data_IF_411514097252
#
_entry.id   IF_411514097252
#
_cell.length_a   1.000
_cell.length_b   1.000
_cell.length_c   1.000
_cell.angle_alpha   90.00
_cell.angle_beta   90.00
_cell.angle_gamma   90.00
#
_symmetry.space_group_name_H-M   'P 1'
#
loop_
_entity.id
_entity.type
_entity.pdbx_description
1 polymer ?
#
# COMPACT_ATOMS: atom_id res chain seq x y z
N UNK A 1 28.75 -33.55 21.08
CA UNK A 1 28.70 -32.83 20.36
C UNK A 1 27.56 -33.22 18.90
N UNK A 2 26.42 -32.64 18.87
CA UNK A 2 25.89 -33.03 17.67
C UNK A 2 24.77 -32.39 16.90
N UNK A 3 25.85 -31.26 15.87
CA UNK A 3 25.86 -30.39 15.23
C UNK A 3 24.40 -30.78 14.42
N UNK A 4 23.03 -29.81 14.75
CA UNK A 4 22.14 -30.33 13.47
C UNK A 4 22.18 -29.36 12.59
N UNK A 5 22.60 -29.70 11.54
CA UNK A 5 22.61 -29.75 9.98
C UNK A 5 21.03 -29.55 9.35
N UNK A 6 20.14 -28.32 9.75
CA UNK A 6 19.84 -27.81 9.65
C UNK A 6 19.63 -26.98 8.04
N UNK A 7 18.81 -27.95 6.76
CA UNK A 7 18.85 -27.86 5.64
C UNK A 7 18.05 -26.37 5.21
N UNK A 8 18.58 -25.55 4.55
CA UNK A 8 18.04 -24.75 3.83
C UNK A 8 16.97 -25.14 3.42
N UNK A 9 15.42 -25.26 3.87
CA UNK A 9 14.14 -25.45 3.85
C UNK A 9 13.63 -24.53 2.38
N UNK A 10 13.05 -25.38 1.35
CA UNK A 10 12.71 -24.98 0.31
C UNK A 10 11.63 -23.81 0.09
N UNK A 11 10.95 -23.28 1.48
CA UNK A 11 10.40 -22.02 2.09
C UNK A 11 11.32 -20.66 1.81
N UNK A 12 12.58 -20.73 2.22
CA UNK A 12 13.38 -19.31 2.16
C UNK A 12 13.50 -19.19 0.45
N UNK A 13 13.62 -20.47 -0.56
CA UNK A 13 13.34 -19.98 -2.02
C UNK A 13 11.84 -19.68 -2.79
N UNK A 14 10.80 -19.70 -1.44
CA UNK A 14 10.13 -19.42 -2.20
C UNK A 14 9.12 -17.86 -1.80
N UNK A 15 10.17 -17.73 -0.58
CA UNK A 15 10.57 -15.78 -0.36
C UNK A 15 11.11 -15.34 -1.34
N UNK A 16 12.44 -15.66 -1.73
CA UNK A 16 13.18 -15.21 -2.22
C UNK A 16 12.45 -15.04 -3.57
N UNK A 17 11.43 -16.10 -4.44
CA UNK A 17 10.83 -15.76 -5.65
C UNK A 17 9.69 -15.26 -5.59
N UNK A 18 8.91 -14.86 -4.48
CA UNK A 18 7.99 -13.73 -4.13
C UNK A 18 8.22 -12.40 -4.13
N UNK A 19 9.76 -12.10 -3.18
CA UNK A 19 10.40 -11.21 -3.45
C UNK A 19 10.60 -10.28 -4.49
N UNK A 20 11.32 -11.17 -5.33
CA UNK A 20 11.74 -10.91 -6.57
C UNK A 20 10.89 -10.77 -7.48
N UNK A 21 9.75 -11.33 -7.22
CA UNK A 21 8.63 -10.79 -8.24
C UNK A 21 7.61 -9.49 -7.54
N UNK A 22 8.02 -8.98 -6.67
CA UNK A 22 7.26 -8.03 -5.73
C UNK A 22 8.21 -7.20 -6.37
N UNK A 23 9.83 -6.65 -6.54
CA UNK A 23 10.25 -5.75 -6.63
C UNK A 23 10.18 -5.63 -8.32
N UNK A 24 9.87 -6.71 -8.96
CA UNK A 24 9.61 -6.19 -10.14
C UNK A 24 7.87 -5.23 -10.69
N UNK A 25 6.97 -5.50 -10.12
CA UNK A 25 6.07 -5.09 -10.27
C UNK A 25 5.55 -3.82 -9.50
N UNK A 26 6.53 -3.21 -8.79
CA UNK A 26 6.48 -2.17 -8.55
C UNK A 26 5.76 -1.64 -6.90
N UNK A 27 6.54 -1.19 -5.76
CA UNK A 27 5.75 -0.69 -4.31
C UNK A 27 4.97 0.34 -4.61
N UNK A 28 3.44 0.80 -3.89
CA UNK A 28 3.04 1.13 -3.68
C UNK A 28 3.34 2.77 -2.87
N UNK A 29 4.19 4.08 -3.65
CA UNK A 29 4.37 5.22 -2.86
C UNK A 29 3.09 5.82 -1.87
N UNK A 30 3.39 5.17 -0.45
CA UNK A 30 2.56 5.76 0.35
C UNK A 30 3.05 6.84 0.74
N UNK A 31 2.61 8.28 1.10
CA UNK A 31 3.08 9.43 2.08
C UNK A 31 3.60 8.58 3.22
N UNK A 32 4.62 9.65 3.61
CA UNK A 32 5.31 8.79 4.70
C UNK A 32 4.54 9.43 6.16
N UNK A 33 4.59 9.31 7.15
CA UNK A 33 3.77 9.08 8.53
C UNK A 33 4.72 10.69 8.64
N UNK A 34 5.72 11.81 8.43
CA UNK A 34 5.90 12.79 8.86
C UNK A 34 5.21 14.06 7.96
N UNK A 35 5.04 13.16 6.33
CA UNK A 35 4.33 14.09 5.82
C UNK A 35 2.78 14.24 6.31
N UNK A 36 2.13 12.68 6.30
CA UNK A 36 0.45 12.51 6.78
C UNK A 36 0.56 13.39 8.15
N UNK A 37 1.64 13.52 9.12
CA UNK A 37 1.08 14.84 10.18
C UNK A 37 1.32 16.27 10.09
N UNK A 38 2.28 16.65 8.89
CA UNK A 38 1.95 17.11 8.24
C UNK A 38 0.47 18.24 7.88
N UNK A 39 -0.24 17.23 7.37
CA UNK A 39 -1.72 17.41 6.71
C UNK A 39 -2.25 17.82 8.05
N UNK A 40 -1.86 17.62 9.20
CA UNK A 40 -3.60 17.91 10.20
C UNK A 40 -3.69 16.62 11.27
N UNK A 41 -4.72 16.92 12.37
CA UNK A 41 -5.02 15.46 13.17
C UNK A 41 -5.57 14.99 12.29
N UNK A 42 -5.35 13.11 12.26
CA UNK A 42 -5.73 12.06 11.97
C UNK A 42 -7.13 12.05 12.24
N UNK A 43 -7.90 11.65 11.54
CA UNK A 43 -9.69 11.31 12.43
C UNK A 43 -9.79 9.98 11.35
N UNK A 44 -10.39 9.02 12.15
CA UNK A 44 -11.05 7.43 11.65
C UNK A 44 -12.02 8.04 10.57
N UNK A 45 -12.41 7.63 9.69
CA UNK A 45 -13.55 7.40 9.14
C UNK A 45 -14.62 6.56 10.17
N UNK A 46 -16.30 6.75 10.13
CA UNK A 46 -17.03 6.04 10.70
C UNK A 46 -17.08 4.67 10.30
N UNK A 47 -17.94 5.20 8.67
CA UNK A 47 -17.46 3.59 7.86
C UNK A 47 -16.95 4.37 6.93
N UNK A 48 -16.47 3.02 5.63
CA UNK A 48 -15.68 2.95 4.99
C UNK A 48 -16.18 3.74 4.09
N UNK A 49 -15.87 4.66 3.35
CA UNK A 49 -16.33 5.30 2.29
C UNK A 49 -15.46 5.44 0.75
N UNK A 50 -16.54 4.65 0.22
CA UNK A 50 -16.08 4.24 -1.31
C UNK A 50 -15.25 5.38 -2.37
N UNK A 51 -14.23 5.36 -2.98
CA UNK A 51 -13.41 6.00 -3.27
C UNK A 51 -12.45 5.69 -4.46
N UNK A 52 -12.35 6.32 -5.30
CA UNK A 52 -11.13 6.32 -6.66
C UNK A 52 -10.72 7.04 -6.14
N UNK A 53 -8.66 6.14 -5.96
CA UNK A 53 -8.00 6.77 -5.38
C UNK A 53 -6.52 6.88 -6.59
N UNK A 54 -5.91 7.84 -6.96
CA UNK A 54 -4.47 7.84 -8.01
C UNK A 54 -3.66 7.51 -6.93
N UNK A 55 -2.40 6.23 -6.65
CA UNK A 55 -2.25 5.47 -5.99
C UNK A 55 -0.44 5.61 -7.14
N UNK A 56 0.74 6.35 -6.53
CA UNK A 56 1.52 6.39 -7.49
C UNK A 56 2.68 4.83 -7.17
N UNK A 57 2.84 4.27 -8.48
CA UNK A 57 3.78 2.87 -8.36
C UNK A 57 5.26 3.35 -8.48
N UNK A 58 6.32 2.68 -7.87
CA UNK A 58 7.17 3.21 -7.96
C UNK A 58 7.80 1.25 -8.61
N UNK A 59 7.67 1.25 -9.81
CA UNK A 59 8.58 0.23 -10.72
C UNK A 59 9.97 1.17 -11.39
N UNK A 60 10.31 1.04 -12.62
CA UNK A 60 11.45 1.90 -13.06
C UNK A 60 11.26 2.90 -13.18
N UNK A 61 10.09 4.21 -13.38
CA UNK A 61 9.73 5.08 -13.03
C UNK A 61 8.38 5.50 -12.40
N UNK A 62 8.03 6.96 -11.30
CA UNK A 62 6.95 7.16 -10.70
C UNK A 62 5.64 6.57 -11.49
N UNK A 63 4.84 6.11 -11.24
CA UNK A 63 3.25 6.38 -12.62
C UNK A 63 2.67 6.14 -11.82
N UNK A 64 1.42 6.89 -11.73
CA UNK A 64 0.31 6.92 -11.23
C UNK A 64 -1.23 6.06 -11.73
N UNK A 65 -1.21 5.11 -10.68
CA UNK A 65 -2.04 4.31 -11.33
C UNK A 65 -3.79 4.55 -10.41
N UNK A 66 -4.91 4.51 -11.12
CA UNK A 66 -6.20 4.29 -10.54
C UNK A 66 -6.45 3.67 -9.77
N UNK A 67 -7.27 3.48 -8.55
CA UNK A 67 -7.64 1.85 -8.18
C UNK A 67 -8.92 2.33 -7.19
N UNK A 68 -10.04 1.67 -7.25
CA UNK A 68 -11.32 2.12 -6.64
C UNK A 68 -10.64 1.10 -5.29
N UNK A 69 -11.31 1.80 -3.90
CA UNK A 69 -11.29 1.12 -2.69
C UNK A 69 -12.18 2.25 -1.97
N UNK A 70 -11.52 2.18 -0.25
CA UNK A 70 -12.00 2.69 0.66
C UNK A 70 -11.40 3.32 1.37
N UNK A 71 -11.91 4.90 1.74
CA UNK A 71 -11.27 5.69 2.44
C UNK A 71 -11.78 5.50 3.91
N UNK A 72 -10.14 4.51 4.34
CA UNK A 72 -10.68 3.95 6.30
C UNK A 72 -10.00 5.52 7.09
N UNK A 73 -9.15 6.36 6.91
CA UNK A 73 -8.89 7.48 7.47
C UNK A 73 -8.31 8.55 6.88
N UNK A 74 -8.93 9.82 7.57
CA UNK A 74 -7.91 10.91 6.69
C UNK A 74 -7.23 12.17 7.93
N UNK A 75 -6.88 13.03 7.30
CA UNK A 75 -6.30 14.32 7.74
C UNK A 75 -7.05 14.95 7.08
N UNK A 76 -6.16 16.34 7.38
CA UNK A 76 -7.30 17.69 6.26
C UNK A 76 -6.53 17.47 5.21
N UNK A 77 -5.56 16.89 4.25
CA UNK A 77 -5.02 17.04 3.51
C UNK A 77 -4.06 15.50 2.58
N UNK A 78 -4.79 14.81 3.58
CA UNK A 78 -4.25 13.12 3.10
C UNK A 78 -5.49 12.06 3.40
N UNK A 79 -5.48 11.56 2.77
CA UNK A 79 -6.38 10.17 3.01
C UNK A 79 -5.72 8.85 3.08
N UNK A 80 -6.00 7.69 4.45
CA UNK A 80 -5.95 6.30 3.67
C UNK A 80 -6.95 5.41 3.11
N UNK A 81 -6.24 5.03 1.77
CA UNK A 81 -7.27 4.42 0.89
C UNK A 81 -6.63 2.77 1.54
N UNK A 82 -8.12 1.90 1.48
CA UNK A 82 -7.70 0.49 1.36
C UNK A 82 -8.54 0.00 0.16
N UNK A 83 -7.32 -0.36 -0.57
CA UNK A 83 -7.74 -1.10 -1.81
C UNK A 83 -7.05 -2.49 -1.91
N UNK A 84 -8.26 -3.43 -2.71
CA UNK A 84 -7.47 -5.12 -2.94
C UNK A 84 -6.08 -4.43 -4.12
N UNK A 85 -4.96 -4.87 -3.63
CA UNK A 85 -4.13 -4.89 -4.49
C UNK A 85 -4.00 -5.45 -5.96
N UNK A 86 -4.27 -5.55 -6.93
CA UNK A 86 -4.21 -6.21 -8.24
C UNK A 86 -4.25 -7.16 -8.85
N UNK A 87 -2.60 -7.43 -8.14
CA UNK A 87 -1.87 -8.71 -8.46
C UNK A 87 -2.03 -9.52 -6.79
N UNK A 88 -1.88 -9.04 -5.66
CA UNK A 88 -1.54 -10.20 -4.83
C UNK A 88 -3.14 -10.32 -4.41
N UNK A 89 -3.68 -9.90 -4.76
CA UNK A 89 -5.34 -9.79 -4.22
C UNK A 89 -5.19 -9.67 -2.39
N UNK A 90 -4.39 -8.88 -2.08
CA UNK A 90 -4.52 -8.44 -0.51
C UNK A 90 -4.67 -7.19 -0.52
N UNK A 91 -5.59 -6.77 0.80
CA UNK A 91 -5.83 -5.67 0.55
C UNK A 91 -4.17 -4.74 1.12
N UNK A 92 -3.89 -3.34 0.74
CA UNK A 92 -3.13 -2.14 0.88
C UNK A 92 -3.92 -1.12 1.04
N UNK A 93 -2.80 -0.76 2.19
CA UNK A 93 -3.41 0.55 2.93
C UNK A 93 -2.33 1.39 2.32
N UNK A 94 -2.85 2.77 1.74
CA UNK A 94 -1.93 3.65 1.50
C UNK A 94 -2.16 4.88 1.86
N UNK A 95 -1.40 5.69 2.21
CA UNK A 95 -1.71 7.35 2.38
C UNK A 95 -1.87 7.92 0.87
N UNK A 96 -2.73 8.91 0.35
CA UNK A 96 -2.26 9.42 -0.66
C UNK A 96 -3.14 11.39 -0.05
N UNK A 97 -2.46 11.88 -0.70
CA UNK A 97 -2.94 13.67 -0.41
C UNK A 97 -4.32 13.54 -1.16
N UNK A 98 -5.40 14.22 -0.50
CA UNK A 98 -6.94 14.65 -0.78
C UNK A 98 -7.28 14.68 -2.34
N UNK A 99 -6.62 15.39 -2.63
CA UNK A 99 -6.37 15.76 -4.22
C UNK A 99 -6.02 15.09 -4.85
N UNK A 100 -5.97 13.62 -4.48
CA UNK A 100 -5.68 12.69 -5.26
C UNK A 100 -6.65 11.61 -5.41
N UNK A 101 -7.75 11.82 -4.41
CA UNK A 101 -9.08 10.70 -4.04
C UNK A 101 -10.08 11.86 -4.66
N UNK A 102 -10.83 10.63 -5.23
CA UNK A 102 -12.30 11.38 -5.67
C UNK A 102 -13.37 10.19 -5.34
N UNK A 103 -14.22 11.06 -4.81
CA UNK A 103 -15.28 10.22 -3.47
C UNK A 103 -16.31 9.56 -5.03
N UNK A 104 -16.41 8.09 -4.97
CA UNK A 104 -17.33 7.44 -5.90
C UNK A 104 -19.16 7.64 -5.04
N UNK A 105 -19.42 8.26 -5.65
CA UNK A 105 -21.06 8.17 -5.05
C UNK A 105 -21.83 7.17 -6.28
#
# INVERSE_FOLDING_TARGET
>A
MGGNRRYPDAADQRADEIRLEQEKLGNPVSLTTAEVRHTGARAEAPEPVPVIASVRYRVVYEEPRRVEGEAVAWTRGAVLVKYPDPMTRQDRLVWVYANAVTRRT
#
